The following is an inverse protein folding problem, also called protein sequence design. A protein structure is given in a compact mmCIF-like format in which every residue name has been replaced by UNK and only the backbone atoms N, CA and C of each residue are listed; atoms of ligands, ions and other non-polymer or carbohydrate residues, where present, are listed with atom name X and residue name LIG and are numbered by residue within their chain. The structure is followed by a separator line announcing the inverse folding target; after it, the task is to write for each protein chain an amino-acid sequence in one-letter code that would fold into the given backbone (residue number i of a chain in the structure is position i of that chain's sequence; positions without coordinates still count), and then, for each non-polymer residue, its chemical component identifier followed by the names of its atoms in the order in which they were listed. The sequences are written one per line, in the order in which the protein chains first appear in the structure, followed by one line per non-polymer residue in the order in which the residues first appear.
data_IF_159115889417
#
_entry.id   IF_159115889417
#
_cell.length_a   1.000
_cell.length_b   1.000
_cell.length_c   1.000
_cell.angle_alpha   90.00
_cell.angle_beta   90.00
_cell.angle_gamma   90.00
#
_symmetry.space_group_name_H-M   'P 1'
#
loop_
_entity.id
_entity.type
_entity.pdbx_description
1 polymer ?
#
# COMPACT_ATOMS: atom_id res chain seq x y z
N UNK A 1 13.24 16.70 11.39
CA UNK A 1 12.40 15.70 12.23
C UNK A 1 11.12 15.66 11.84
N UNK A 2 10.95 14.11 11.79
CA UNK A 2 9.68 13.59 10.74
C UNK A 2 8.47 14.57 11.81
N UNK A 3 7.73 14.66 10.85
CA UNK A 3 6.52 15.20 10.89
C UNK A 3 5.22 14.22 11.51
N UNK A 4 5.59 12.58 11.13
CA UNK A 4 4.70 11.95 11.68
C UNK A 4 5.31 10.93 12.22
N UNK A 5 4.43 10.17 12.63
CA UNK A 5 4.63 8.68 13.39
C UNK A 5 3.53 7.60 12.49
N UNK A 6 4.26 6.30 12.65
CA UNK A 6 3.79 5.17 11.79
C UNK A 6 3.48 4.15 12.95
N UNK A 7 2.07 3.64 12.84
CA UNK A 7 1.44 2.42 13.79
C UNK A 7 1.61 1.34 12.68
N UNK A 8 2.19 0.37 12.90
CA UNK A 8 1.47 -0.81 11.96
C UNK A 8 0.99 -2.02 12.77
N UNK A 9 -0.21 -2.19 12.08
CA UNK A 9 -0.74 -3.50 12.63
C UNK A 9 -1.20 -4.62 11.85
N UNK A 10 -0.80 -5.83 12.33
CA UNK A 10 -0.81 -7.44 11.97
C UNK A 10 -2.38 -7.75 11.89
N UNK A 11 -2.59 -8.04 10.99
CA UNK A 11 -4.31 -8.57 11.22
C UNK A 11 -4.27 -9.87 10.34
N UNK A 12 -5.15 -10.70 10.83
CA UNK A 12 -5.70 -11.72 9.90
C UNK A 12 -7.12 -12.68 9.95
N UNK A 13 -7.37 -12.90 8.42
CA UNK A 13 -8.62 -13.37 7.99
C UNK A 13 -8.42 -14.40 7.34
N UNK A 14 -9.71 -15.18 7.44
CA UNK A 14 -9.40 -16.19 6.21
C UNK A 14 -8.38 -16.59 5.62
N UNK A 15 -7.03 -16.79 6.44
CA UNK A 15 -5.83 -17.10 6.06
C UNK A 15 -5.04 -16.30 5.63
N UNK A 16 -5.38 -15.07 5.29
CA UNK A 16 -4.79 -14.01 5.04
C UNK A 16 -3.83 -13.06 5.79
N UNK A 17 -2.78 -12.40 5.92
CA UNK A 17 -2.19 -11.41 6.84
C UNK A 17 -1.90 -10.75 5.90
N UNK A 18 -2.75 -9.49 6.20
CA UNK A 18 -2.31 -7.87 5.83
C UNK A 18 -1.51 -7.28 6.98
N UNK A 19 -1.25 -6.00 6.78
CA UNK A 19 -0.23 -5.07 7.52
C UNK A 19 -1.74 -3.98 6.87
N UNK A 20 -2.11 -2.91 8.12
CA UNK A 20 -2.74 -1.97 8.21
C UNK A 20 -1.84 -0.51 8.68
N UNK A 21 -2.03 0.13 8.01
CA UNK A 21 -0.62 1.46 8.67
C UNK A 21 -2.23 2.68 9.07
N UNK A 22 -1.31 3.10 10.51
CA UNK A 22 -2.09 4.64 10.97
C UNK A 22 -0.65 5.19 10.75
N UNK A 23 -1.12 6.52 9.66
CA UNK A 23 -0.12 7.41 9.85
C UNK A 23 -1.00 8.91 10.23
N UNK A 24 0.31 9.19 11.69
CA UNK A 24 -0.18 10.37 12.47
C UNK A 24 0.76 11.74 12.11
N UNK A 25 -0.27 12.76 12.21
CA UNK A 25 0.83 14.08 12.12
C UNK A 25 1.03 14.33 13.52
N UNK A 26 2.33 14.47 13.74
CA UNK A 26 2.39 14.74 15.25
C UNK A 26 1.95 16.06 15.47
N UNK A 27 1.95 17.57 15.04
CA UNK A 27 1.72 18.56 15.17
C UNK A 27 0.11 19.13 15.11
N UNK A 28 -0.49 18.53 14.36
CA UNK A 28 -1.79 18.65 14.03
C UNK A 28 -3.29 17.37 14.55
N UNK A 29 -2.02 15.99 14.74
CA UNK A 29 -2.90 14.65 15.30
C UNK A 29 -3.79 14.65 14.04
N UNK A 30 -4.23 14.97 12.55
CA UNK A 30 -4.73 14.61 11.88
C UNK A 30 -4.33 13.15 11.30
N UNK A 31 -4.82 12.63 11.29
CA UNK A 31 -4.53 10.84 11.07
C UNK A 31 -5.44 10.15 9.77
N UNK A 32 -4.29 9.26 8.45
CA UNK A 32 -4.67 9.04 7.73
C UNK A 32 -4.49 7.05 8.30
N UNK A 33 -5.22 6.25 7.76
CA UNK A 33 -5.22 4.86 7.58
C UNK A 33 -4.65 4.64 6.38
N UNK A 34 -3.94 3.36 6.32
CA UNK A 34 -3.75 2.65 4.88
C UNK A 34 -3.92 1.59 4.77
N UNK A 35 -4.81 0.97 3.35
CA UNK A 35 -5.56 -0.07 3.59
C UNK A 35 -6.04 -1.27 4.63
N UNK A 36 -6.99 0.02 5.30
CA UNK A 36 -7.95 -1.03 6.37
C UNK A 36 -8.76 -2.08 5.80
N UNK A 37 -7.95 -3.00 6.73
CA UNK A 37 -8.36 -4.33 6.14
C UNK A 37 -9.60 -5.21 7.11
N UNK A 38 -9.15 -6.55 7.34
CA UNK A 38 -10.23 -7.23 8.29
C UNK A 38 -9.75 -6.76 9.58
N UNK A 39 -10.36 -7.27 10.78
CA UNK A 39 -10.73 -6.65 12.20
C UNK A 39 -10.82 -5.31 12.84
N UNK A 40 -12.48 -5.37 12.41
CA UNK A 40 -12.56 -3.62 12.96
C UNK A 40 -12.37 -3.35 14.30
N UNK A 41 -12.31 -4.25 15.46
CA UNK A 41 -12.30 -4.27 16.91
C UNK A 41 -11.17 -4.27 16.66
N UNK A 42 -9.35 -4.75 16.35
CA UNK A 42 -8.40 -3.97 16.91
C UNK A 42 -8.04 -2.75 16.23
N UNK A 43 -8.93 -2.36 15.09
CA UNK A 43 -8.50 -1.20 14.37
C UNK A 43 -8.82 -0.15 15.39
N UNK A 44 -10.40 -0.06 16.42
CA UNK A 44 -10.80 0.81 16.60
C UNK A 44 -10.22 0.87 18.28
N UNK A 45 -9.80 -0.34 18.65
CA UNK A 45 -9.86 -0.25 19.83
C UNK A 45 -8.30 0.54 20.01
N UNK A 46 -6.85 0.53 19.08
CA UNK A 46 -5.73 1.30 18.76
C UNK A 46 -6.44 3.02 18.68
N UNK A 47 -7.17 2.93 17.91
CA UNK A 47 -7.55 4.73 17.21
C UNK A 47 -8.01 5.32 18.86
N UNK A 48 -8.94 4.27 19.49
CA UNK A 48 -9.59 5.06 20.92
C UNK A 48 -8.10 5.00 21.62
N UNK A 49 -7.07 4.16 21.78
CA UNK A 49 -6.04 4.08 22.65
C UNK A 49 -5.51 5.26 22.07
N UNK A 50 -5.21 5.67 21.10
CA UNK A 50 -4.39 6.56 20.74
C UNK A 50 -5.00 7.94 20.74
N UNK A 51 -6.24 7.80 21.11
CA UNK A 51 -7.23 9.07 21.22
C UNK A 51 -7.20 9.86 19.95
N UNK A 52 -7.17 8.93 18.89
CA UNK A 52 -7.28 10.04 17.16
C UNK A 52 -8.41 9.60 16.62
N UNK A 53 -8.76 10.52 15.76
CA UNK A 53 -9.62 9.96 14.78
C UNK A 53 -9.35 10.00 13.07
N UNK A 54 -9.91 9.10 12.27
CA UNK A 54 -9.52 9.31 11.00
C UNK A 54 -10.22 10.42 9.78
N UNK A 55 -9.10 11.13 9.68
CA UNK A 55 -9.31 12.18 8.55
C UNK A 55 -9.44 11.38 7.18
N UNK A 56 -8.51 10.64 6.96
CA UNK A 56 -8.01 10.66 5.22
C UNK A 56 -8.11 8.45 5.34
N UNK A 57 -8.76 7.83 4.62
CA UNK A 57 -8.52 6.20 3.96
C UNK A 57 -7.35 6.27 3.02
N UNK A 58 -6.09 6.06 3.02
CA UNK A 58 -5.66 5.94 1.54
C UNK A 58 -5.74 4.41 1.19
N UNK A 59 -6.43 4.07 0.11
CA UNK A 59 -6.20 2.97 -0.75
C UNK A 59 -4.92 2.60 -1.91
N UNK A 60 -4.17 1.97 -1.47
CA UNK A 60 -3.23 1.26 -2.64
C UNK A 60 -4.09 0.81 -4.19
N UNK A 61 -5.18 -0.35 -3.74
CA UNK A 61 -5.87 -0.33 -4.75
C UNK A 61 -7.29 -1.52 -3.96
N UNK A 62 -8.02 -1.82 -4.94
CA UNK A 62 -9.86 -1.88 -4.60
C UNK A 62 -9.63 -3.87 -4.43
N UNK A 63 -9.09 -4.40 -3.74
CA UNK A 63 -9.31 -5.73 -3.76
C UNK A 63 -9.30 -5.47 -2.30
N UNK A 64 -10.51 -6.39 -1.99
CA UNK A 64 -11.02 -6.57 -1.10
C UNK A 64 -10.54 -6.79 0.53
N UNK A 65 -9.21 -7.31 0.63
CA UNK A 65 -8.91 -7.62 1.40
C UNK A 65 -8.12 -6.22 1.68
N UNK A 66 -7.69 -5.18 1.28
CA UNK A 66 -7.28 -3.83 1.76
C UNK A 66 -8.33 -2.56 1.60
N UNK A 67 -9.55 -2.84 1.27
CA UNK A 67 -10.88 -2.29 1.74
C UNK A 67 -11.89 -2.61 2.25
N UNK A 68 -11.53 -3.71 2.89
CA UNK A 68 -12.70 -3.96 3.75
C UNK A 68 -13.45 -3.14 4.61
N UNK A 69 -12.75 -2.43 5.37
CA UNK A 69 -13.37 -1.79 6.42
C UNK A 69 -13.29 -0.10 6.06
N UNK A 70 -13.32 0.13 4.93
CA UNK A 70 -13.88 1.50 4.74
C UNK A 70 -14.94 2.32 4.80
N UNK A 71 -16.19 1.46 4.57
CA UNK A 71 -17.48 1.85 5.02
C UNK A 71 -17.33 1.64 6.54
N UNK A 72 -16.88 0.99 7.20
CA UNK A 72 -17.36 0.86 8.89
C UNK A 72 -16.57 2.59 9.47
N UNK A 73 -15.57 2.65 8.70
CA UNK A 73 -14.46 4.08 9.24
C UNK A 73 -15.60 4.90 8.59
N UNK A 74 -15.78 5.35 7.37
CA UNK A 74 -16.80 5.95 7.26
C UNK A 74 -18.26 6.26 7.98
N UNK A 75 -18.48 5.19 8.02
CA UNK A 75 -19.99 5.47 9.44
C UNK A 75 -19.31 6.31 10.79
N UNK A 76 -18.28 5.60 11.22
CA UNK A 76 -17.25 6.06 12.38
C UNK A 76 -17.13 7.71 12.11
N UNK A 77 -16.33 7.60 11.35
CA UNK A 77 -15.61 9.38 10.44
C UNK A 77 -16.03 9.89 9.88
N UNK A 78 -17.27 10.61 9.54
CA UNK A 78 -18.26 10.83 8.32
C UNK A 78 -17.51 11.55 7.57
N UNK A 79 -16.56 12.68 8.03
CA UNK A 79 -16.21 13.58 6.98
C UNK A 79 -15.01 12.72 6.91
N UNK A 80 -14.07 11.84 7.17
CA UNK A 80 -13.12 10.97 6.52
C UNK A 80 -12.89 10.99 4.98
N UNK A 81 -11.93 11.59 4.35
CA UNK A 81 -11.92 11.49 2.74
C UNK A 81 -11.10 10.07 2.55
N UNK A 82 -11.75 9.37 1.66
CA UNK A 82 -11.32 8.34 0.97
C UNK A 82 -10.11 8.60 -0.99
N UNK A 83 -8.92 8.15 -0.38
CA UNK A 83 -8.26 8.71 -1.80
C UNK A 83 -8.07 7.11 -2.51
N UNK A 84 -8.19 7.14 -3.40
CA UNK A 84 -7.41 6.03 -4.79
C UNK A 84 -6.96 6.79 -5.78
N UNK A 85 -6.66 5.84 -6.75
CA UNK A 85 -5.91 6.07 -8.15
C UNK A 85 -7.18 6.51 -8.91
N UNK A 86 -7.23 7.55 -9.97
CA UNK A 86 -8.94 7.38 -10.56
C UNK A 86 -8.25 6.56 -11.27
N UNK A 87 -7.22 5.83 -11.81
CA UNK A 87 -7.20 4.26 -12.93
C UNK A 87 -8.00 3.24 -11.85
N UNK A 88 -7.38 3.08 -11.16
CA UNK A 88 -8.33 1.74 -10.45
C UNK A 88 -9.70 2.15 -10.24
N UNK A 89 -9.96 3.38 -9.82
CA UNK A 89 -11.53 4.05 -9.51
C UNK A 89 -12.40 3.15 -10.95
N UNK A 90 -11.42 4.33 -11.89
CA UNK A 90 -12.52 3.37 -13.21
C UNK A 90 -12.28 2.39 -14.07
N UNK A 91 -11.49 1.22 -13.39
CA UNK A 91 -11.28 0.19 -13.95
C UNK A 91 -12.11 -0.79 -13.50
N UNK A 92 -12.04 -0.62 -12.06
CA UNK A 92 -12.63 -1.35 -11.37
C UNK A 92 -14.34 -1.15 -10.89
N UNK A 93 -14.65 -0.09 -11.49
CA UNK A 93 -15.96 0.83 -10.86
C UNK A 93 -15.72 0.90 -9.67
N UNK A 94 -14.77 1.33 -8.74
CA UNK A 94 -14.98 1.41 -6.97
C UNK A 94 -15.06 2.52 -7.05
N UNK A 95 -16.54 2.64 -6.11
CA UNK A 95 -17.18 3.91 -5.32
C UNK A 95 -16.96 3.94 -3.98
N UNK A 96 -16.76 4.99 -3.71
CA UNK A 96 -17.23 5.02 -1.70
C UNK A 96 -17.17 6.87 -1.84
N UNK A 97 -17.90 6.80 -0.58
CA UNK A 97 -18.02 8.10 -0.15
C UNK A 97 -17.23 9.06 -0.08
N UNK A 98 -17.04 10.12 0.29
CA UNK A 98 -15.95 11.35 0.45
C UNK A 98 -14.86 10.79 -0.64
N UNK A 99 -15.32 9.98 -1.48
CA UNK A 99 -14.05 9.22 -2.53
C UNK A 99 -13.37 10.52 -3.60
N UNK A 100 -11.91 10.57 -3.18
CA UNK A 100 -10.90 11.80 -4.50
C UNK A 100 -10.85 10.84 -5.03
N UNK A 101 -10.16 11.18 -5.99
CA UNK A 101 -9.76 10.14 -7.19
C UNK A 101 -8.13 11.33 -7.38
N UNK A 102 -7.00 10.15 -7.39
CA UNK A 102 -5.69 10.68 -7.48
C UNK A 102 -4.98 10.43 -8.81
N UNK A 103 -4.19 10.85 -9.15
CA UNK A 103 -3.43 10.77 -10.64
C UNK A 103 -1.95 11.07 -10.27
N UNK A 104 -1.01 10.29 -10.85
CA UNK A 104 0.20 9.96 -10.65
C UNK A 104 0.92 11.69 -10.40
N UNK A 105 1.95 11.29 -9.22
CA UNK A 105 2.32 12.38 -8.73
C UNK A 105 1.83 13.61 -8.10
N UNK A 106 0.75 13.44 -7.84
CA UNK A 106 0.00 14.00 -6.99
C UNK A 106 0.35 14.16 -5.32
N UNK A 107 0.09 15.70 -5.18
CA UNK A 107 0.32 15.60 -3.70
C UNK A 107 -0.88 15.85 -2.83
N UNK A 108 -0.68 15.20 -1.29
CA UNK A 108 -2.07 15.68 -0.66
C UNK A 108 -1.37 15.58 1.02
N UNK A 109 -1.84 16.29 1.75
CA UNK A 109 -1.26 16.36 3.19
C UNK A 109 -2.25 15.92 4.46
N UNK A 110 -1.87 15.33 5.03
CA UNK A 110 -2.36 15.07 6.49
C UNK A 110 -1.65 15.98 7.00
N UNK A 111 -2.66 16.86 8.14
CA UNK A 111 -2.02 17.92 8.88
C UNK A 111 -0.56 18.34 8.20
N UNK A 112 0.21 18.70 8.85
CA UNK A 112 1.31 19.21 8.03
C UNK A 112 2.21 18.09 7.35
N UNK A 113 1.93 16.71 7.44
CA UNK A 113 2.64 15.77 6.80
C UNK A 113 2.21 15.87 5.50
N UNK A 114 3.54 15.97 4.07
CA UNK A 114 2.85 15.77 2.83
C UNK A 114 2.90 14.36 2.60
N UNK A 115 2.44 13.38 1.55
CA UNK A 115 2.05 12.80 0.92
C UNK A 115 1.97 12.27 -0.72
N UNK A 116 3.10 11.62 -1.32
CA UNK A 116 3.59 11.93 -2.37
C UNK A 116 2.70 10.43 -3.14
N UNK A 117 1.67 10.64 -3.83
CA UNK A 117 1.21 9.62 -4.60
C UNK A 117 1.62 8.84 -6.23
N UNK A 118 2.21 7.94 -5.94
CA UNK A 118 2.65 7.15 -7.15
C UNK A 118 2.12 6.17 -7.34
N UNK A 119 1.86 6.19 -9.05
CA UNK A 119 0.68 5.38 -9.67
C UNK A 119 1.98 4.42 -10.19
N UNK A 120 1.59 2.80 -9.91
CA UNK A 120 2.31 1.37 -10.02
C UNK A 120 1.68 0.86 -10.12
N UNK A 121 1.52 0.42 -11.51
CA UNK A 121 0.23 -0.45 -12.04
C UNK A 121 1.22 -1.69 -12.20
N UNK A 122 0.42 -3.35 -12.12
CA UNK A 122 1.08 -4.25 -12.46
C UNK A 122 0.58 -5.46 -11.48
N UNK A 123 0.38 -5.22 -10.52
CA UNK A 123 -0.70 -5.86 -9.29
C UNK A 123 -2.02 -5.95 -10.15
N UNK A 124 -2.76 -4.61 -9.91
CA UNK A 124 -3.73 -4.20 -10.34
C UNK A 124 -3.92 -3.07 -11.42
N UNK A 125 -4.36 -2.58 -12.34
CA UNK A 125 -4.10 -1.60 -13.50
C UNK A 125 -4.21 -0.06 -12.62
N UNK A 126 -4.25 -0.21 -11.46
CA UNK A 126 -4.23 1.53 -10.55
C UNK A 126 -3.54 1.45 -9.51
N UNK A 127 -2.69 0.50 -9.31
CA UNK A 127 -2.31 0.38 -7.88
C UNK A 127 -1.20 1.68 -7.27
N UNK A 128 -1.46 2.21 -6.30
CA UNK A 128 -0.29 3.43 -5.70
C UNK A 128 -0.17 3.18 -4.54
N UNK A 129 1.03 3.47 -4.35
CA UNK A 129 2.45 3.99 -3.74
C UNK A 129 2.17 5.33 -2.64
N UNK A 130 2.21 5.08 -1.73
CA UNK A 130 2.09 6.63 -0.95
C UNK A 130 3.26 6.85 -0.34
N UNK A 131 3.97 7.70 -0.74
CA UNK A 131 5.36 8.48 -0.24
C UNK A 131 5.53 9.34 0.57
N UNK A 132 5.89 9.56 2.01
CA UNK A 132 6.39 9.96 2.21
C UNK A 132 7.53 10.41 3.13
N UNK A 133 8.42 11.20 3.82
CA UNK A 133 9.75 11.65 3.80
C UNK A 133 10.56 10.35 3.97
N UNK A 134 10.62 9.42 5.11
CA UNK A 134 10.56 8.32 5.22
C UNK A 134 10.36 6.94 5.01
N UNK A 135 8.98 6.59 4.71
CA UNK A 135 8.34 5.64 4.31
C UNK A 135 7.30 5.50 3.05
N UNK A 136 7.51 4.50 2.34
CA UNK A 136 6.66 4.35 1.68
C UNK A 136 5.49 2.86 1.28
N UNK A 137 4.33 3.60 1.48
CA UNK A 137 3.34 2.58 1.59
C UNK A 137 2.75 1.24 0.40
N UNK A 138 3.59 0.44 0.10
CA UNK A 138 3.19 -0.10 -1.25
C UNK A 138 2.10 -0.87 -1.71
N UNK A 139 1.51 -1.38 -0.03
CA UNK A 139 0.30 -2.34 -0.97
C UNK A 139 1.20 -3.82 -1.46
N UNK A 140 0.46 -4.04 -2.68
CA UNK A 140 0.58 -4.93 -2.84
C UNK A 140 1.96 -5.50 -4.42
N UNK A 141 2.39 -3.99 -4.44
CA UNK A 141 3.49 -3.30 -5.86
C UNK A 141 4.89 -4.20 -5.24
N UNK A 142 5.39 -3.94 -3.94
CA UNK A 142 6.29 -4.39 -3.29
C UNK A 142 6.80 -5.15 -1.91
N UNK A 143 6.66 -5.76 -1.72
CA UNK A 143 7.22 -7.26 -0.55
C UNK A 143 8.51 -6.82 -0.15
N UNK A 144 8.89 -7.77 0.92
CA UNK A 144 10.29 -7.66 1.45
C UNK A 144 10.95 -8.71 0.32
N UNK A 145 10.42 -9.65 0.44
CA UNK A 145 11.04 -10.76 -0.79
C UNK A 145 9.70 -11.05 -2.04
N UNK A 146 10.01 -10.02 -2.80
CA UNK A 146 8.14 -10.35 -3.81
C UNK A 146 7.67 -9.40 -4.18
N UNK A 147 7.03 -9.63 -4.83
CA UNK A 147 6.08 -8.17 -5.45
C UNK A 147 4.59 -9.18 -5.85
N UNK A 148 3.64 -8.12 -5.98
CA UNK A 148 2.12 -9.09 -6.03
C UNK A 148 1.97 -9.65 -7.22
N UNK A 149 1.15 -10.67 -7.29
CA UNK A 149 0.61 -10.98 -8.49
C UNK A 149 0.08 -10.46 -9.82
N UNK A 150 0.70 -10.88 -10.79
CA UNK A 150 0.17 -10.25 -12.03
C UNK A 150 -0.65 -11.17 -12.49
N UNK A 151 -1.85 -11.43 -11.85
CA UNK A 151 -2.78 -12.32 -12.60
C UNK A 151 -4.23 -11.63 -12.00
N UNK A 152 -5.37 -11.87 -13.39
CA UNK A 152 -6.66 -11.39 -13.19
C UNK A 152 -6.53 -9.68 -14.26
N UNK A 153 -8.14 -9.58 -14.05
CA UNK A 153 -8.02 -8.37 -15.16
C UNK A 153 -7.27 -7.32 -14.49
N UNK A 154 -6.70 -6.49 -15.13
CA UNK A 154 -6.33 -5.49 -15.26
C UNK A 154 -4.52 -5.20 -14.76
N UNK A 155 -4.44 -6.63 -14.35
CA UNK A 155 -3.06 -6.83 -13.82
C UNK A 155 -2.02 -7.53 -14.91
N UNK A 156 -0.69 -6.55 -14.43
CA UNK A 156 0.35 -7.38 -16.06
C UNK A 156 1.49 -7.10 -15.37
N UNK A 157 2.71 -8.18 -15.42
CA UNK A 157 3.96 -8.02 -15.35
C UNK A 157 4.79 -6.89 -15.68
N UNK A 158 4.65 -6.56 -17.20
CA UNK A 158 5.14 -5.29 -18.08
C UNK A 158 5.31 -4.03 -16.99
N UNK A 159 3.71 -3.74 -16.85
CA UNK A 159 3.56 -2.53 -15.86
C UNK A 159 4.02 -2.75 -14.79
N UNK A 160 3.68 -4.36 -13.96
CA UNK A 160 4.78 -3.88 -12.70
C UNK A 160 6.55 -4.19 -12.78
N UNK A 161 7.00 -4.31 -13.62
CA UNK A 161 8.38 -4.18 -14.23
C UNK A 161 8.82 -2.39 -14.10
N UNK A 162 7.65 -2.06 -15.02
CA UNK A 162 8.53 -0.85 -15.21
C UNK A 162 7.94 0.23 -13.77
N UNK A 163 6.89 -0.17 -12.66
CA UNK A 163 6.82 0.35 -11.62
C UNK A 163 8.01 -0.02 -10.51
N UNK A 164 8.18 -1.11 -10.28
CA UNK A 164 9.41 -1.26 -9.83
C UNK A 164 11.08 -0.56 -10.36
N UNK A 165 10.88 -0.23 -11.35
CA UNK A 165 11.78 0.78 -11.96
C UNK A 165 11.97 2.24 -11.72
N UNK A 166 10.63 2.64 -11.87
CA UNK A 166 9.87 3.80 -11.17
C UNK A 166 10.22 4.38 -9.65
N UNK A 167 9.91 3.37 -9.07
CA UNK A 167 10.25 3.06 -7.25
C UNK A 167 11.73 3.35 -7.04
N UNK A 168 12.42 2.04 -7.86
CA UNK A 168 14.26 2.46 -7.59
C UNK A 168 14.82 3.78 -8.02
N UNK A 169 13.56 4.68 -9.19
CA UNK A 169 14.65 5.74 -9.59
C UNK A 169 14.36 6.82 -8.68
N UNK A 170 12.40 7.13 -8.23
CA UNK A 170 12.66 8.24 -7.83
C UNK A 170 12.37 8.43 -6.13
N UNK A 171 12.61 7.14 -5.64
CA UNK A 171 12.38 6.67 -3.80
C UNK A 171 13.77 6.78 -3.21
N UNK A 172 14.34 7.28 -1.98
CA UNK A 172 15.41 7.65 -2.18
C UNK A 172 15.40 5.75 -1.33
N UNK A 173 16.81 5.48 -1.65
CA UNK A 173 17.37 4.02 -0.89
C UNK A 173 17.37 3.50 0.84
N UNK A 174 17.20 5.03 1.47
CA UNK A 174 16.66 4.68 2.85
C UNK A 174 15.24 4.71 3.47
N UNK A 175 14.71 4.87 2.48
CA UNK A 175 12.97 4.59 2.60
C UNK A 175 12.96 3.91 3.04
N UNK A 176 11.83 3.22 3.87
CA UNK A 176 11.17 1.94 4.43
C UNK A 176 10.09 1.84 3.78
N UNK A 177 9.98 0.53 3.56
CA UNK A 177 9.02 0.07 3.00
C UNK A 177 7.84 -0.84 3.63
N UNK A 178 6.88 -0.51 3.50
CA UNK A 178 5.61 -0.93 4.34
C UNK A 178 4.71 -1.34 3.33
N UNK A 179 4.86 -2.83 2.75
CA UNK A 179 3.87 -3.37 2.10
C UNK A 179 2.37 -3.83 3.16
N UNK A 180 1.76 -4.47 1.82
CA UNK A 180 0.12 -4.68 2.23
C UNK A 180 0.07 -6.67 2.90
N UNK A 181 1.21 -7.52 2.60
CA UNK A 181 1.31 -8.39 3.53
C UNK A 181 2.85 -8.45 3.27
N UNK A 182 3.40 -9.95 4.44
CA UNK A 182 4.80 -10.06 4.60
C UNK A 182 4.84 -11.20 3.75
N UNK A 183 6.15 -11.30 3.09
CA UNK A 183 6.86 -12.66 2.30
C UNK A 183 8.18 -12.19 2.40
N UNK A 184 8.87 -13.46 3.32
CA UNK A 184 10.16 -13.29 4.11
C UNK A 184 9.90 -12.86 4.91
N UNK A 185 10.24 -11.42 4.57
CA UNK A 185 10.23 -10.49 6.37
C UNK A 185 9.34 -9.71 6.58
N UNK A 186 8.81 -8.90 7.69
CA UNK A 186 7.65 -8.51 8.18
C UNK A 186 8.03 -6.87 7.81
N UNK A 187 7.37 -6.23 7.23
CA UNK A 187 7.11 -4.72 6.37
C UNK A 187 8.24 -3.80 7.59
N UNK A 188 8.94 -2.96 6.54
CA UNK A 188 9.88 -2.11 7.65
C UNK A 188 11.04 -1.63 7.37
N UNK A 189 11.44 -2.99 6.49
CA UNK A 189 12.78 -2.79 6.01
C UNK A 189 13.22 -1.09 4.84
N UNK A 190 14.17 -0.95 5.02
CA UNK A 190 14.84 0.13 3.60
C UNK A 190 14.62 -0.33 2.92
N UNK A 191 14.79 0.41 1.60
CA UNK A 191 14.61 0.52 0.39
C UNK A 191 15.67 -0.25 -0.61
N UNK A 192 16.46 -0.07 0.20
CA UNK A 192 17.83 -0.76 -0.23
C UNK A 192 18.53 -1.80 0.14
N UNK A 193 18.06 -2.30 1.60
CA UNK A 193 18.02 -3.79 1.60
C UNK A 193 16.92 -4.44 1.24
N UNK A 194 15.47 -4.40 0.74
CA UNK A 194 14.87 -4.64 0.03
C UNK A 194 15.59 -4.95 -1.26
N UNK A 195 15.80 -4.02 -2.02
CA UNK A 195 16.39 -3.87 -3.63
C UNK A 195 17.33 -5.48 -3.43
N UNK A 196 18.92 -5.34 -2.61
CA UNK A 196 19.49 -6.40 -2.37
C UNK A 196 19.02 -7.50 -2.31
N UNK A 197 18.21 -7.89 -1.94
CA UNK A 197 17.47 -9.78 -1.49
C UNK A 197 16.21 -9.67 -1.95
N UNK A 198 15.96 -8.96 -2.76
CA UNK A 198 14.69 -9.10 -3.82
C UNK A 198 14.58 -9.12 -5.32
N UNK A 199 14.38 -11.05 -5.62
CA UNK A 199 14.86 -11.12 -6.94
C UNK A 199 14.31 -10.27 -7.82
N UNK A 200 13.11 -9.74 -7.90
CA UNK A 200 12.15 -8.74 -8.83
C UNK A 200 13.02 -7.58 -9.09
N UNK A 201 13.80 -7.30 -8.23
CA UNK A 201 14.97 -5.79 -8.25
C UNK A 201 16.17 -6.52 -9.19
N UNK A 202 16.75 -7.57 -8.94
CA UNK A 202 17.58 -7.98 -9.20
C UNK A 202 17.43 -8.38 -11.18
N UNK A 203 16.30 -8.64 -11.52
CA UNK A 203 16.08 -9.37 -13.07
C UNK A 203 16.18 -8.02 -13.81
N UNK A 204 16.57 -7.69 -14.68
CA UNK A 204 17.45 -6.11 -15.32
C UNK A 204 16.73 -6.23 -16.70
N UNK A 205 16.49 -7.66 -17.34
CA UNK A 205 15.55 -7.94 -18.76
C UNK A 205 14.32 -8.12 -18.41
N UNK A 206 13.49 -7.56 -19.23
CA UNK A 206 12.35 -7.16 -18.90
C UNK A 206 11.56 -8.33 -19.54
N UNK A 207 11.86 -8.84 -20.52
CA UNK A 207 11.10 -10.54 -21.14
C UNK A 207 11.70 -11.60 -19.99
N UNK A 208 12.15 -11.82 -19.38
CA UNK A 208 13.12 -12.59 -18.03
C UNK A 208 12.59 -12.17 -16.35
N UNK A 209 11.63 -10.50 -16.84
CA UNK A 209 11.47 -10.52 -15.36
C UNK A 209 9.35 -11.13 -15.85
N UNK A 210 9.29 -10.31 -17.32
CA UNK A 210 7.63 -11.18 -17.22
C UNK A 210 7.32 -12.43 -17.17
N UNK A 211 8.80 -13.33 -17.11
CA UNK A 211 8.47 -14.81 -17.45
C UNK A 211 8.67 -15.31 -16.21
N UNK A 212 9.88 -14.76 -15.75
CA UNK A 212 9.73 -15.01 -13.45
C UNK A 212 8.80 -14.94 -12.89
N UNK A 213 7.92 -13.95 -13.46
CA UNK A 213 6.62 -13.53 -12.46
C UNK A 213 5.56 -14.30 -12.91
N UNK A 214 5.25 -14.58 -14.31
CA UNK A 214 4.14 -15.30 -14.58
C UNK A 214 4.65 -16.71 -14.60
N UNK A 215 6.12 -17.51 -13.40
CA UNK A 215 6.03 -19.22 -13.71
C UNK A 215 5.09 -19.72 -13.16
N UNK A 216 4.78 -20.62 -13.44
CA UNK A 216 4.19 -22.14 -12.79
C UNK A 216 4.67 -22.36 -11.26
N UNK A 217 4.13 -23.12 -10.76
CA UNK A 217 4.41 -23.71 -9.32
C UNK A 217 5.12 -22.79 -8.31
N UNK A 218 3.87 -21.58 -8.10
CA UNK A 218 4.37 -20.91 -7.10
C UNK A 218 3.50 -21.53 -5.33
N UNK A 219 4.19 -22.48 -5.25
CA UNK A 219 3.52 -23.06 -3.70
C UNK A 219 3.32 -22.17 -2.78
N UNK A 220 4.37 -20.96 -2.54
CA UNK A 220 4.06 -20.06 -1.59
C UNK A 220 3.35 -18.68 -1.60
N UNK A 221 2.73 -18.87 -2.82
CA UNK A 221 1.82 -17.29 -2.88
C UNK A 221 0.65 -16.79 -1.90
N UNK A 222 0.40 -17.49 -1.45
CA UNK A 222 -0.51 -17.41 0.13
C UNK A 222 0.18 -17.78 1.37
N UNK A 223 1.58 -18.15 1.39
CA UNK A 223 2.06 -18.28 3.15
C UNK A 223 2.85 -16.57 3.14
N UNK A 224 2.17 -16.77 4.20
CA UNK A 224 2.24 -15.01 4.77
C UNK A 224 3.08 -15.64 6.07
N UNK A 225 3.76 -14.84 6.33
CA UNK A 225 4.54 -14.78 7.89
C UNK A 225 4.29 -13.79 8.98
#
# INVERSE_FOLDING_TARGET
MLTYEVYQLKVQQFGFINYIYLIIDKYTKKTAIVDPSWNTVTVFNLLDKLKVEVDAILLTHSHIDHVYMTDALLQRYQNAKVYMSDVECSYYNFFSRNLIRLHDMNMIRIGETNVTCILTPGHTKGSMCYLLEESLFTGDTIFSEGCGMCKGPGANACDMYYSLQKVKEIVSPNVRIYAGHSYGKQPGEILSEVMDHNIYFQIEDINKFIEFRNRKGQDNLFKFI
#
